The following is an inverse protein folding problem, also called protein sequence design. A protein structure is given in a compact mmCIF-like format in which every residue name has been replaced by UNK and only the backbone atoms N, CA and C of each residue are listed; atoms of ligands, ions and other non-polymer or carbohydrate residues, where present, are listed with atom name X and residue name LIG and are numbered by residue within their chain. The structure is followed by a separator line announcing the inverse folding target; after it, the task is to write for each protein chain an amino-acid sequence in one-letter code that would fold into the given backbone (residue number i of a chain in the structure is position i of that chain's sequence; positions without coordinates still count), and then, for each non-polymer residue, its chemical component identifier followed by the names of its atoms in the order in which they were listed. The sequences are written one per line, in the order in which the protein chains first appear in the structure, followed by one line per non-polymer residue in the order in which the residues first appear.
data_IF_365361607310
#
_entry.id   IF_365361607310
#
_cell.length_a   1.000
_cell.length_b   1.000
_cell.length_c   1.000
_cell.angle_alpha   90.00
_cell.angle_beta   90.00
_cell.angle_gamma   90.00
#
_symmetry.space_group_name_H-M   'P 1'
#
loop_
_entity.id
_entity.type
_entity.pdbx_description
1 polymer ?
#
# COMPACT_ATOMS: atom_id res chain seq x y z
N UNK A 1 -55.64 20.76 16.27
CA UNK A 1 -54.81 21.14 17.18
C UNK A 1 -53.26 20.22 16.63
N UNK A 2 -52.63 21.15 16.04
CA UNK A 2 -50.93 20.83 15.47
C UNK A 2 -50.46 19.97 16.08
N UNK A 3 -50.03 19.06 15.67
CA UNK A 3 -49.09 18.28 16.17
C UNK A 3 -47.92 18.26 15.13
N UNK A 4 -46.72 18.85 16.10
CA UNK A 4 -45.60 18.68 14.77
C UNK A 4 -44.66 18.07 15.52
N UNK A 5 -44.53 16.83 14.80
CA UNK A 5 -43.64 15.97 14.16
C UNK A 5 -42.11 16.08 14.01
N UNK A 6 -41.41 16.08 15.07
CA UNK A 6 -40.04 16.67 14.72
C UNK A 6 -39.25 15.30 14.68
N UNK A 7 -38.59 15.67 13.31
CA UNK A 7 -37.47 14.60 12.65
C UNK A 7 -36.36 14.63 13.13
N UNK A 8 -35.38 13.76 14.01
CA UNK A 8 -34.23 13.93 14.85
C UNK A 8 -33.34 13.62 12.84
N UNK A 9 -32.85 14.58 12.54
CA UNK A 9 -32.05 14.08 11.98
C UNK A 9 -30.43 13.55 12.67
N UNK A 10 -30.10 12.67 12.79
CA UNK A 10 -29.23 11.93 13.28
C UNK A 10 -28.18 12.38 12.31
N UNK A 11 -27.15 13.43 12.61
CA UNK A 11 -26.26 13.43 11.44
C UNK A 11 -24.93 12.33 12.04
N UNK A 12 -24.78 11.21 11.62
CA UNK A 12 -23.99 10.62 11.59
C UNK A 12 -22.33 11.25 11.05
N UNK A 13 -21.74 12.50 12.12
CA UNK A 13 -20.52 12.33 11.79
C UNK A 13 -19.58 11.36 11.63
N UNK A 14 -19.30 11.11 10.79
CA UNK A 14 -18.08 10.14 10.31
C UNK A 14 -16.70 10.20 10.39
N UNK A 15 -16.20 10.81 11.50
CA UNK A 15 -14.79 11.19 11.78
C UNK A 15 -13.99 9.61 11.20
N UNK A 16 -13.58 10.37 9.92
CA UNK A 16 -12.18 9.70 9.82
C UNK A 16 -11.16 9.99 10.48
N UNK A 17 -10.94 8.75 11.13
CA UNK A 17 -9.45 8.91 12.02
C UNK A 17 -8.80 8.76 10.87
N UNK A 18 -7.49 9.35 10.65
CA UNK A 18 -7.40 9.55 10.24
C UNK A 18 -5.90 8.57 10.43
N UNK A 19 -5.89 6.81 10.02
CA UNK A 19 -5.31 5.99 10.85
C UNK A 19 -3.59 6.38 11.00
N UNK A 20 -3.15 6.65 11.45
CA UNK A 20 -1.60 6.49 11.30
C UNK A 20 -1.10 5.06 10.43
N UNK A 21 -0.41 5.41 9.78
CA UNK A 21 -0.13 5.24 8.71
C UNK A 21 1.22 3.64 8.86
N UNK A 22 1.26 2.80 8.54
CA UNK A 22 2.24 1.73 8.78
C UNK A 22 3.94 2.31 8.37
N UNK A 23 4.53 2.34 9.21
CA UNK A 23 5.84 2.80 8.40
C UNK A 23 6.78 1.69 8.56
N UNK A 24 7.36 1.16 7.76
CA UNK A 24 8.24 0.38 6.76
C UNK A 24 9.42 0.78 6.35
N UNK A 25 10.18 -0.14 5.53
CA UNK A 25 11.01 -0.16 4.71
C UNK A 25 11.23 -1.01 3.28
N UNK A 26 11.35 -0.05 2.28
CA UNK A 26 11.12 -0.95 0.99
C UNK A 26 12.70 -1.00 0.44
N UNK A 27 13.04 -2.45 0.37
CA UNK A 27 14.97 -2.60 -0.02
C UNK A 27 14.85 -2.84 -1.44
N UNK A 28 16.17 -2.71 -2.07
CA UNK A 28 16.15 -2.92 -3.18
C UNK A 28 17.69 -3.38 -2.99
N UNK A 29 17.75 -4.99 -3.01
CA UNK A 29 18.87 -5.85 -3.36
C UNK A 29 19.90 -6.08 -4.10
N UNK A 30 19.20 -5.32 -5.57
CA UNK A 30 19.56 -5.34 -7.16
C UNK A 30 20.45 -4.16 -7.42
N UNK A 31 21.08 -4.78 -8.59
CA UNK A 31 21.53 -3.69 -9.59
C UNK A 31 20.56 -2.85 -9.98
N UNK A 32 19.60 -3.23 -10.85
CA UNK A 32 18.47 -2.48 -11.09
C UNK A 32 17.33 -1.98 -10.97
N UNK A 33 17.09 -0.78 -11.05
CA UNK A 33 15.32 0.06 -10.25
C UNK A 33 14.58 -1.11 -10.72
N UNK A 34 13.69 -0.84 -9.42
CA UNK A 34 12.47 -1.03 -9.41
C UNK A 34 11.44 -0.42 -9.60
N UNK A 35 10.73 -0.10 -10.96
CA UNK A 35 9.47 0.35 -10.74
C UNK A 35 8.31 -0.34 -9.93
N UNK A 36 7.38 0.68 -8.94
CA UNK A 36 6.37 0.06 -8.36
C UNK A 36 5.56 1.12 -8.53
N UNK A 37 4.38 0.76 -8.55
CA UNK A 37 2.97 1.62 -8.49
C UNK A 37 2.48 1.47 -6.64
N UNK A 38 2.34 3.06 -6.25
CA UNK A 38 1.74 3.06 -4.72
C UNK A 38 0.91 4.12 -4.92
N UNK A 39 -0.44 3.82 -4.53
CA UNK A 39 -1.66 5.23 -4.73
C UNK A 39 -1.01 6.13 -3.93
N UNK A 40 -0.90 7.54 -3.76
CA UNK A 40 -0.39 8.72 -2.88
C UNK A 40 0.89 8.87 -3.11
N UNK A 41 1.72 8.23 -3.75
CA UNK A 41 3.42 8.01 -3.92
C UNK A 41 3.63 8.52 -5.19
N UNK A 42 4.48 10.24 -5.26
CA UNK A 42 4.63 10.62 -6.78
C UNK A 42 5.87 10.13 -7.21
N UNK A 43 6.58 9.32 -6.71
CA UNK A 43 8.03 8.58 -7.40
C UNK A 43 8.06 7.21 -6.66
N UNK A 44 7.27 6.32 -7.48
CA UNK A 44 7.52 4.72 -6.81
C UNK A 44 8.40 3.75 -7.22
N UNK A 45 9.94 4.68 -7.47
CA UNK A 45 10.97 4.05 -8.00
C UNK A 45 11.84 3.36 -7.13
N UNK A 46 11.70 2.39 -6.98
CA UNK A 46 13.21 1.91 -6.12
C UNK A 46 14.74 1.94 -6.38
N UNK A 47 15.62 2.74 -6.50
CA UNK A 47 17.05 2.50 -6.80
C UNK A 47 17.44 1.49 -6.78
N UNK A 48 18.70 1.18 -7.66
CA UNK A 48 19.34 0.14 -7.07
C UNK A 48 20.17 0.06 -5.90
N UNK A 49 20.40 -0.86 -4.97
CA UNK A 49 20.65 -1.05 -3.68
C UNK A 49 20.46 -0.25 -2.84
N UNK A 50 19.39 0.71 -2.61
CA UNK A 50 18.95 1.31 -1.64
C UNK A 50 17.77 1.48 -0.79
N UNK A 51 17.27 1.95 0.30
CA UNK A 51 16.18 1.55 1.01
C UNK A 51 15.21 2.64 1.08
N UNK A 52 14.48 2.57 0.63
CA UNK A 52 12.91 3.71 0.85
C UNK A 52 11.84 3.67 1.73
N UNK A 53 11.99 4.79 2.53
CA UNK A 53 11.19 4.20 3.97
C UNK A 53 9.89 5.33 3.40
N UNK A 54 8.68 4.29 3.57
CA UNK A 54 7.12 4.09 3.32
C UNK A 54 6.67 4.16 4.70
N UNK A 55 5.31 5.19 4.39
CA UNK A 55 4.59 4.79 5.72
C UNK A 55 3.21 5.31 5.01
N UNK A 56 2.13 4.00 5.12
CA UNK A 56 1.00 3.56 4.00
C UNK A 56 0.04 2.99 5.24
N UNK A 57 -1.22 3.00 4.51
CA UNK A 57 -2.64 3.17 5.37
C UNK A 57 -2.20 1.38 5.16
N UNK A 58 -3.12 0.61 6.35
CA UNK A 58 -3.64 -0.61 6.64
C UNK A 58 -4.59 -0.66 5.23
N UNK A 59 -4.35 -2.18 4.53
CA UNK A 59 -4.92 -2.60 3.05
C UNK A 59 -4.88 -1.82 2.09
N UNK A 60 -4.09 -0.41 2.32
CA UNK A 60 -3.29 -0.30 0.85
C UNK A 60 -2.34 -0.74 0.05
N UNK A 61 -2.15 -0.58 -1.00
CA UNK A 61 -2.33 -2.18 -2.26
C UNK A 61 -0.57 -1.41 -3.12
N UNK A 62 0.47 -2.40 -3.01
CA UNK A 62 1.20 -1.99 -3.50
C UNK A 62 1.25 -2.65 -4.73
N UNK A 63 2.14 -2.11 -5.53
CA UNK A 63 1.49 -3.06 -7.01
C UNK A 63 3.31 -3.30 -8.08
N UNK A 64 3.40 -3.90 -9.13
CA UNK A 64 4.30 -4.27 -9.71
C UNK A 64 3.73 -4.40 -11.22
N UNK A 65 4.63 -3.73 -12.28
CA UNK A 65 4.14 -3.99 -13.22
C UNK A 65 5.33 -5.83 -13.98
N UNK A 66 4.14 -6.06 -14.89
CA UNK A 66 4.76 -7.34 -15.10
C UNK A 66 4.30 -7.27 -16.81
N UNK A 67 4.86 -7.71 -18.04
CA UNK A 67 4.45 -7.79 -19.10
C UNK A 67 3.36 -6.93 -19.42
N UNK A 68 3.39 -5.26 -19.28
CA UNK A 68 2.57 -4.40 -19.15
C UNK A 68 0.96 -4.31 -18.62
N UNK A 69 1.15 -5.51 -17.43
CA UNK A 69 0.37 -5.85 -16.36
C UNK A 69 0.15 -5.52 -15.89
N UNK A 70 -0.57 -4.80 -14.61
CA UNK A 70 -0.56 -4.50 -13.26
C UNK A 70 -0.78 -5.46 -11.93
N UNK A 71 0.40 -6.08 -11.31
CA UNK A 71 -0.09 -6.95 -10.65
C UNK A 71 0.54 -7.01 -8.96
N UNK A 72 -0.21 -7.32 -8.10
CA UNK A 72 -0.47 -7.09 -6.59
C UNK A 72 0.65 -7.27 -6.14
N UNK A 73 1.80 -7.17 -5.73
CA UNK A 73 2.75 -7.18 -5.05
C UNK A 73 2.81 -7.24 -3.51
N UNK A 74 1.94 -6.58 -2.86
CA UNK A 74 1.90 -6.41 -1.10
C UNK A 74 0.65 -5.72 -0.73
N UNK A 75 -0.34 -6.35 0.09
CA UNK A 75 -1.22 -5.32 0.72
C UNK A 75 -0.66 -5.05 2.23
N UNK A 76 -0.51 -3.71 2.54
CA UNK A 76 -0.23 -3.48 4.03
C UNK A 76 -0.94 -4.22 5.39
N UNK A 77 -0.24 -4.78 6.23
CA UNK A 77 -1.19 -4.74 6.79
C UNK A 77 0.26 -4.43 8.49
N UNK A 78 -0.32 -4.25 9.76
CA UNK A 78 0.55 -3.60 10.88
C UNK A 78 1.14 -4.80 11.32
N UNK A 79 1.69 -6.09 10.53
CA UNK A 79 2.94 -6.79 10.89
C UNK A 79 4.11 -6.22 9.71
N UNK A 80 3.87 -5.60 9.20
CA UNK A 80 4.92 -5.01 8.22
C UNK A 80 6.12 -3.59 9.14
N UNK A 81 4.97 -3.03 10.23
CA UNK A 81 5.79 -2.03 11.35
C UNK A 81 7.07 -2.28 11.85
N UNK A 82 7.67 -1.43 10.84
CA UNK A 82 9.01 -1.03 11.10
C UNK A 82 9.94 -2.14 10.79
N UNK A 83 9.61 -2.78 9.76
CA UNK A 83 10.43 -4.19 9.10
C UNK A 83 10.69 -3.73 7.46
N UNK A 84 11.37 -4.36 7.24
CA UNK A 84 12.29 -4.04 6.07
C UNK A 84 11.83 -5.58 5.26
N UNK A 85 11.24 -4.86 3.49
CA UNK A 85 10.70 -5.83 3.16
C UNK A 85 11.72 -5.91 1.91
N UNK A 86 12.76 -7.32 1.59
CA UNK A 86 13.21 -7.48 0.75
C UNK A 86 12.10 -7.06 -0.94
N UNK A 87 12.14 -6.58 -1.71
CA UNK A 87 11.09 -5.99 -2.71
C UNK A 87 11.14 -6.97 -3.97
N UNK A 88 12.98 -7.29 -4.31
CA UNK A 88 13.14 -8.65 -5.02
C UNK A 88 12.91 -9.57 -4.65
N UNK A 89 12.89 -9.55 -3.81
CA UNK A 89 12.63 -11.32 -2.99
C UNK A 89 11.32 -11.34 -3.22
N UNK A 90 10.21 -10.36 -3.06
CA UNK A 90 8.88 -10.48 -2.91
C UNK A 90 8.53 -10.74 -4.34
N UNK A 91 8.77 -9.98 -5.34
CA UNK A 91 8.42 -9.69 -6.58
C UNK A 91 8.84 -10.99 -7.24
N UNK A 92 9.61 -11.85 -6.62
CA UNK A 92 10.26 -13.47 -7.63
C UNK A 92 9.47 -14.16 -6.57
N UNK A 93 8.62 -14.26 -5.53
CA UNK A 93 7.44 -15.13 -4.97
C UNK A 93 6.29 -14.81 -5.43
N UNK A 94 6.20 -13.57 -5.79
CA UNK A 94 4.53 -13.33 -6.44
C UNK A 94 4.82 -13.49 -7.55
N UNK A 95 5.91 -13.52 -8.29
CA UNK A 95 5.54 -14.35 -9.78
C UNK A 95 5.88 -15.99 -10.16
N UNK A 96 5.90 -16.78 -8.92
CA UNK A 96 5.55 -18.05 -8.63
C UNK A 96 4.25 -18.17 -8.42
N UNK A 97 3.33 -17.68 -7.36
CA UNK A 97 2.15 -17.58 -6.96
C UNK A 97 1.13 -17.00 -7.38
N UNK A 98 1.21 -16.76 -8.65
CA UNK A 98 0.85 -16.15 -9.76
C UNK A 98 0.90 -16.81 -11.02
N UNK A 99 1.60 -17.80 -11.05
CA UNK A 99 2.21 -18.15 -12.57
C UNK A 99 2.69 -17.53 -13.47
N UNK A 100 3.39 -16.52 -13.25
CA UNK A 100 4.01 -15.35 -14.28
C UNK A 100 5.57 -15.89 -14.27
N UNK A 101 5.86 -16.27 -15.90
CA UNK A 101 6.83 -17.09 -16.34
C UNK A 101 8.04 -15.97 -16.53
#
# INVERSE_FOLDING_TARGET
MKSLLITLILSASCTFLLEAGIPFTLRNNGLTAIPLEIPGVMNPNLSPMSNSGVELAVGQKIYFTYQGERCLLLEVDEALANTTVDVRKLIRQRRQELDLQ
#
